data_IF_370112992949
#
_entry.id   IF_370112992949
#
_cell.length_a   1.000
_cell.length_b   1.000
_cell.length_c   1.000
_cell.angle_alpha   90.00
_cell.angle_beta   90.00
_cell.angle_gamma   90.00
#
_symmetry.space_group_name_H-M   'P 1'
#
loop_
_entity.id
_entity.type
_entity.pdbx_description
1 polymer ?
#
# COMPACT_ATOMS: atom_id res chain seq x y z
N UNK A 1 -27.45 -17.73 -13.62
CA UNK A 1 -28.77 -16.79 -12.62
C UNK A 1 -28.74 -16.76 -11.11
N UNK A 2 -27.36 -16.18 -10.47
CA UNK A 2 -26.92 -15.93 -9.09
C UNK A 2 -25.78 -14.91 -8.72
N UNK A 3 -25.39 -14.15 -9.76
CA UNK A 3 -24.73 -12.82 -9.79
C UNK A 3 -26.05 -11.55 -8.95
N UNK A 4 -27.38 -11.43 -9.34
CA UNK A 4 -28.46 -10.28 -9.13
C UNK A 4 -28.74 -10.38 -7.61
N UNK A 5 -28.29 -11.43 -6.86
CA UNK A 5 -28.53 -11.17 -5.53
C UNK A 5 -27.38 -10.54 -4.47
N UNK A 6 -26.26 -10.84 -5.21
CA UNK A 6 -24.95 -10.31 -4.61
C UNK A 6 -25.10 -8.73 -4.63
N UNK A 7 -25.52 -8.15 -5.95
CA UNK A 7 -25.24 -6.63 -5.85
C UNK A 7 -26.01 -5.80 -5.29
N UNK A 8 -27.71 -6.89 -5.11
CA UNK A 8 -28.49 -5.78 -4.39
C UNK A 8 -28.63 -6.09 -2.98
N UNK A 9 -27.79 -6.86 -2.60
CA UNK A 9 -27.45 -6.49 -1.12
C UNK A 9 -26.10 -5.84 -0.63
N UNK A 10 -25.16 -5.27 -1.65
CA UNK A 10 -23.74 -4.73 -1.85
C UNK A 10 -24.45 -3.12 -1.85
N UNK A 11 -25.60 -3.07 -2.74
CA UNK A 11 -26.18 -1.70 -2.70
C UNK A 11 -27.13 -1.62 -1.43
N UNK A 12 -27.76 -2.66 -0.82
CA UNK A 12 -28.74 -2.07 0.54
C UNK A 12 -27.46 -1.54 1.48
N UNK A 13 -26.35 -2.60 1.77
CA UNK A 13 -25.41 -2.34 2.26
C UNK A 13 -25.26 -1.04 2.82
N UNK A 14 -24.67 -0.29 1.38
CA UNK A 14 -24.03 1.13 1.46
C UNK A 14 -25.40 2.59 1.34
N UNK A 15 -26.81 2.02 1.46
CA UNK A 15 -27.31 2.77 1.66
C UNK A 15 -27.42 3.02 3.17
N UNK A 16 -26.83 1.95 4.24
CA UNK A 16 -27.06 2.13 5.31
C UNK A 16 -25.34 2.92 5.88
N UNK A 17 -24.47 2.32 4.92
CA UNK A 17 -23.62 3.19 4.91
C UNK A 17 -22.43 2.21 5.65
N UNK A 18 -22.30 0.65 5.56
CA UNK A 18 -21.74 -0.59 5.61
C UNK A 18 -20.87 -1.16 4.82
N UNK A 19 -19.26 -1.42 4.93
CA UNK A 19 -18.65 -2.46 4.38
C UNK A 19 -18.71 -3.74 4.35
N UNK A 20 -18.75 -4.99 3.35
CA UNK A 20 -18.45 -5.72 2.78
C UNK A 20 -17.38 -6.33 3.50
N UNK A 21 -17.93 -7.33 3.96
CA UNK A 21 -16.28 -7.85 5.14
C UNK A 21 -14.94 -8.50 4.34
N UNK A 22 -15.52 -8.77 2.84
CA UNK A 22 -14.75 -9.05 1.79
C UNK A 22 -13.62 -7.93 1.35
N UNK A 23 -13.69 -6.37 1.91
CA UNK A 23 -13.60 -5.54 1.54
C UNK A 23 -12.85 -5.07 2.56
N UNK A 24 -13.02 -5.16 3.75
CA UNK A 24 -12.44 -4.89 4.53
C UNK A 24 -10.84 -5.59 4.65
N UNK A 25 -11.09 -7.17 4.36
CA UNK A 25 -10.21 -8.72 4.61
C UNK A 25 -9.39 -7.77 3.52
N UNK A 26 -10.01 -7.28 2.36
CA UNK A 26 -8.84 -6.90 1.19
C UNK A 26 -8.18 -6.03 1.43
N UNK A 27 -8.51 -4.77 2.17
CA UNK A 27 -7.83 -3.89 2.87
C UNK A 27 -7.08 -4.01 4.35
N UNK A 28 -7.01 -5.34 4.95
CA UNK A 28 -6.33 -5.47 6.01
C UNK A 28 -4.74 -6.38 5.15
N UNK A 29 -5.13 -7.10 4.06
CA UNK A 29 -3.82 -7.92 3.17
C UNK A 29 -3.25 -6.68 2.55
N UNK A 30 -3.46 -6.39 1.60
CA UNK A 30 -2.75 -4.56 1.62
C UNK A 30 -2.24 -3.16 2.43
N UNK A 31 -2.96 -3.63 3.56
CA UNK A 31 -2.24 -2.98 4.93
C UNK A 31 -0.84 -4.15 5.43
N UNK A 32 -1.00 -4.74 4.87
CA UNK A 32 0.36 -5.81 5.93
C UNK A 32 1.39 -5.40 4.76
N UNK A 33 0.52 -5.93 3.09
CA UNK A 33 1.93 -5.52 2.17
C UNK A 33 2.56 -4.47 1.84
N UNK A 34 1.25 -3.36 2.62
CA UNK A 34 2.84 -1.79 2.76
C UNK A 34 3.35 -1.88 3.97
N UNK A 35 2.86 -2.16 5.48
CA UNK A 35 3.74 -2.34 6.31
C UNK A 35 5.15 -3.05 6.11
N UNK A 36 5.51 -4.48 5.30
CA UNK A 36 6.36 -5.33 5.36
C UNK A 36 6.78 -4.45 3.90
N UNK A 37 6.67 -3.29 3.00
CA UNK A 37 7.46 -2.89 2.17
C UNK A 37 7.82 -1.32 3.33
N UNK A 38 7.10 -1.12 4.35
CA UNK A 38 7.85 -0.04 4.72
C UNK A 38 8.95 -0.48 5.64
N UNK A 39 8.94 -1.63 6.52
CA UNK A 39 10.17 -1.93 6.71
C UNK A 39 11.02 -2.45 6.31
N UNK A 40 11.40 -3.15 4.58
CA UNK A 40 12.08 -3.27 3.84
C UNK A 40 12.73 -1.69 3.52
N UNK A 41 12.14 -1.17 3.21
CA UNK A 41 12.45 0.51 3.12
C UNK A 41 13.39 0.96 3.89
N UNK A 42 13.13 0.40 4.99
CA UNK A 42 13.58 1.37 6.39
C UNK A 42 15.28 0.34 6.69
N UNK A 43 15.37 -0.90 6.13
CA UNK A 43 16.50 -1.49 6.00
C UNK A 43 17.36 -1.44 4.90
N UNK A 44 16.82 -0.98 3.77
CA UNK A 44 17.24 -0.21 2.56
C UNK A 44 18.26 1.04 2.68
N UNK A 45 17.41 1.71 3.34
CA UNK A 45 17.87 3.47 4.14
C UNK A 45 19.03 2.84 5.30
N UNK A 46 19.16 1.94 5.61
CA UNK A 46 20.13 1.87 6.81
C UNK A 46 21.16 1.01 6.56
N UNK A 47 21.07 0.10 5.25
CA UNK A 47 22.54 0.00 4.77
C UNK A 47 23.05 1.05 3.33
N UNK A 48 22.06 2.21 3.24
CA UNK A 48 22.56 2.95 1.76
C UNK A 48 23.56 4.22 3.43
N UNK A 49 22.75 4.11 4.64
CA UNK A 49 23.62 4.96 5.61
C UNK A 49 25.08 4.44 5.54
N UNK A 50 25.15 2.97 6.26
CA UNK A 50 26.65 2.38 6.33
C UNK A 50 27.39 2.61 5.27
N UNK A 51 27.07 2.71 4.20
CA UNK A 51 27.51 2.43 2.94
C UNK A 51 28.08 3.63 2.14
N UNK A 52 27.41 4.79 2.72
CA UNK A 52 27.87 5.84 2.32
C UNK A 52 29.11 6.85 4.14
N UNK A 53 28.57 6.11 4.70
CA UNK A 53 29.43 6.45 5.66
C UNK A 53 30.74 5.40 5.79
N UNK A 54 30.81 5.09 5.17
CA UNK A 54 32.30 3.95 4.81
C UNK A 54 32.67 4.84 3.69
N UNK A 55 32.13 5.26 2.52
CA UNK A 55 33.08 6.40 1.58
C UNK A 55 33.28 7.41 1.28
N UNK A 56 35.18 7.10 1.45
CA UNK A 56 35.60 8.41 1.00
C UNK A 56 35.06 9.26 0.13
N UNK A 57 34.69 10.21 0.22
CA UNK A 57 34.16 11.56 -0.74
C UNK A 57 35.68 12.00 -1.93
N UNK A 58 35.50 11.45 -2.61
CA UNK A 58 36.38 12.28 -3.65
C UNK A 58 36.25 14.00 -4.01
N UNK A 59 37.28 14.62 -3.59
CA UNK A 59 36.86 16.01 -3.81
C UNK A 59 36.20 16.18 -5.52
N UNK A 60 35.11 16.94 -5.34
CA UNK A 60 34.57 16.94 -6.82
C UNK A 60 33.18 15.93 -7.43
N UNK A 61 33.11 14.71 -6.79
CA UNK A 61 32.03 13.98 -6.91
C UNK A 61 30.48 14.49 -6.51
N UNK A 62 29.54 14.10 -7.70
CA UNK A 62 28.36 14.29 -7.58
C UNK A 62 27.54 14.05 -6.56
N UNK A 63 26.49 14.59 -5.46
CA UNK A 63 26.14 14.17 -4.36
C UNK A 63 25.01 13.11 -5.05
N UNK A 64 25.41 11.99 -4.11
CA UNK A 64 24.01 10.91 -4.47
C UNK A 64 22.98 11.09 -3.40
N UNK A 65 22.11 11.21 -4.42
CA UNK A 65 20.61 11.69 -3.77
C UNK A 65 19.76 10.59 -4.07
N UNK A 66 20.25 9.49 -3.84
CA UNK A 66 19.23 7.95 -3.67
C UNK A 66 18.68 7.70 -2.41
N UNK A 67 19.78 8.09 -1.30
CA UNK A 67 19.43 8.01 0.25
C UNK A 67 18.33 8.96 0.46
N UNK A 68 18.21 10.43 -0.08
CA UNK A 68 17.33 11.54 -0.18
C UNK A 68 15.85 10.92 -0.90
N UNK A 69 16.00 10.34 -1.93
CA UNK A 69 14.66 9.41 -2.73
C UNK A 69 14.01 8.62 -2.11
N UNK A 70 15.10 7.61 -1.27
CA UNK A 70 14.40 6.55 -0.49
C UNK A 70 13.70 6.94 1.12
N UNK A 71 13.75 8.34 1.61
CA UNK A 71 13.76 8.79 3.12
C UNK A 71 12.58 8.88 2.19
N UNK A 72 12.49 9.94 1.64
CA UNK A 72 11.08 10.80 0.94
C UNK A 72 10.25 9.89 0.42
N UNK A 73 10.25 8.65 -0.24
CA UNK A 73 9.66 7.43 -0.41
C UNK A 73 9.14 6.53 1.08
N UNK A 74 9.86 6.41 1.81
CA UNK A 74 9.33 6.43 3.31
C UNK A 74 8.75 6.72 4.16
N UNK A 75 9.10 8.48 3.67
CA UNK A 75 8.08 8.95 4.27
C UNK A 75 6.37 9.20 3.62
N UNK A 76 6.38 9.38 2.71
CA UNK A 76 5.01 9.41 1.58
C UNK A 76 4.45 7.90 2.27
N UNK A 77 5.02 6.56 1.78
CA UNK A 77 4.15 5.37 2.86
C UNK A 77 4.01 5.05 3.82
N UNK A 78 5.08 5.77 4.88
CA UNK A 78 4.62 5.87 6.27
C UNK A 78 3.42 6.63 6.57
N UNK A 79 2.97 8.04 5.74
CA UNK A 79 2.24 8.87 5.98
C UNK A 79 1.05 8.43 5.20
N UNK A 80 1.34 7.63 3.96
CA UNK A 80 0.53 7.10 3.67
C UNK A 80 -0.80 5.67 4.39
N UNK A 81 0.33 5.12 4.69
CA UNK A 81 -0.36 3.89 6.29
C UNK A 81 -0.58 4.52 7.01
N UNK A 82 -0.71 5.37 7.73
CA UNK A 82 -1.23 5.92 8.72
C UNK A 82 -2.63 6.42 8.32
N UNK A 83 -2.55 7.12 7.57
CA UNK A 83 -3.82 7.57 6.92
C UNK A 83 -4.73 6.25 6.47
N UNK A 84 -4.73 4.88 5.88
CA UNK A 84 -5.19 3.65 5.60
C UNK A 84 -5.18 2.98 6.91
N UNK A 85 -4.58 3.21 7.58
CA UNK A 85 -4.36 2.17 8.88
C UNK A 85 -5.77 1.88 9.44
N UNK A 86 -6.33 0.70 9.53
CA UNK A 86 -7.38 0.83 10.33
C UNK A 86 -7.14 0.54 11.96
N UNK A 87 -6.99 1.96 12.44
CA UNK A 87 -7.14 1.91 14.19
C UNK A 87 -7.15 0.26 14.46
N UNK A 88 -5.53 0.04 15.16
CA UNK A 88 -5.06 -1.33 15.40
C UNK A 88 -5.89 -1.92 16.50
N UNK A 89 -6.85 -1.74 16.80
CA UNK A 89 -8.12 -2.38 18.26
C UNK A 89 -9.65 -2.19 18.23
N UNK A 90 -10.21 -1.37 17.29
CA UNK A 90 -11.22 -1.16 17.17
C UNK A 90 -11.98 -0.86 15.61
N UNK A 91 -12.41 -2.05 14.84
CA UNK A 91 -12.83 -1.93 14.11
C UNK A 91 -14.19 -2.65 14.75
N UNK A 92 -14.98 -1.87 15.52
CA UNK A 92 -15.61 -2.72 16.01
C UNK A 92 -17.01 -1.96 14.42
N UNK A 93 -17.90 -3.20 13.94
CA UNK A 93 -18.14 -3.01 12.51
C UNK A 93 -19.44 -2.01 12.51
N UNK A 94 -19.52 -1.25 13.75
CA UNK A 94 -20.57 -0.59 13.63
C UNK A 94 -19.83 0.94 13.22
N UNK A 95 -18.87 1.02 13.21
CA UNK A 95 -18.07 2.47 12.90
C UNK A 95 -17.44 2.55 11.58
N UNK A 96 -16.86 1.48 10.86
CA UNK A 96 -16.45 1.57 9.79
C UNK A 96 -17.25 1.72 8.44
N UNK A 97 -17.19 3.17 8.02
CA UNK A 97 -18.12 3.71 7.16
C UNK A 97 -17.16 3.26 5.38
N UNK A 98 -18.44 3.58 4.80
CA UNK A 98 -18.10 3.45 3.35
C UNK A 98 -17.56 4.51 2.79
N UNK A 99 -16.68 5.71 3.59
CA UNK A 99 -16.05 6.84 3.11
C UNK A 99 -14.92 6.56 3.53
N UNK A 100 -14.89 5.97 4.96
CA UNK A 100 -13.34 5.32 5.05
C UNK A 100 -12.91 4.62 4.16
N UNK A 101 -13.69 3.22 3.70
CA UNK A 101 -13.08 2.34 2.68
C UNK A 101 -12.73 3.15 1.62
N UNK A 102 -13.86 4.26 0.70
CA UNK A 102 -13.35 4.57 -0.34
C UNK A 102 -11.91 4.93 -0.26
N UNK A 103 -12.46 6.19 0.85
CA UNK A 103 -10.86 6.77 1.06
C UNK A 103 -9.24 5.91 1.75
N UNK A 104 -9.40 4.40 2.03
CA UNK A 104 -8.51 3.74 2.01
C UNK A 104 -8.20 3.24 0.55
N UNK A 105 -8.87 2.69 -0.59
CA UNK A 105 -8.85 2.15 -1.50
C UNK A 105 -8.25 3.78 -2.78
N UNK A 106 -8.70 4.98 -2.24
CA UNK A 106 -8.23 6.12 -3.29
C UNK A 106 -6.46 6.01 -2.70
N UNK A 107 -5.84 6.12 -1.76
CA UNK A 107 -4.61 5.90 -1.00
C UNK A 107 -3.91 4.91 -1.72
N UNK A 108 -4.22 3.70 -1.75
CA UNK A 108 -3.65 2.64 -2.05
C UNK A 108 -3.20 2.64 -3.45
N UNK A 109 -4.53 2.91 -4.34
CA UNK A 109 -4.14 3.08 -5.65
C UNK A 109 -2.95 3.80 -6.12
N UNK A 110 -2.98 4.64 -5.15
CA UNK A 110 -1.95 6.08 -5.45
C UNK A 110 -0.54 5.26 -5.18
N UNK A 111 -0.31 4.41 -4.51
CA UNK A 111 0.85 3.84 -3.69
C UNK A 111 1.25 2.86 -3.91
N UNK A 112 0.52 1.54 -4.41
CA UNK A 112 0.30 0.45 -4.80
C UNK A 112 1.86 0.24 -5.60
N UNK A 113 1.84 0.81 -7.16
CA UNK A 113 2.99 0.43 -7.27
C UNK A 113 4.55 0.73 -6.86
N UNK A 114 4.72 1.70 -6.14
CA UNK A 114 5.94 1.85 -5.09
C UNK A 114 5.81 0.87 -4.26
N UNK A 115 4.83 0.06 -3.50
CA UNK A 115 5.22 -0.94 -2.79
C UNK A 115 5.33 -2.03 -3.59
N UNK A 116 4.96 -2.26 -4.42
CA UNK A 116 5.27 -3.46 -5.05
C UNK A 116 6.58 -3.47 -5.47
N UNK A 117 7.33 -2.13 -6.60
CA UNK A 117 8.45 -2.22 -6.70
C UNK A 117 9.42 -2.64 -5.12
N UNK A 118 8.90 -1.86 -4.14
CA UNK A 118 9.89 -2.37 -2.73
C UNK A 118 9.83 -3.89 -2.48
N UNK A 119 8.60 -4.41 -2.58
CA UNK A 119 8.20 -5.41 -2.09
C UNK A 119 9.01 -6.29 -2.80
N UNK A 120 8.41 -6.39 -4.04
CA UNK A 120 9.18 -7.65 -4.96
C UNK A 120 10.20 -7.31 -5.93
N UNK A 121 10.95 -6.42 -5.36
CA UNK A 121 12.72 -5.95 -6.00
C UNK A 121 12.38 -5.45 -7.53
N UNK A 122 11.71 -4.61 -7.81
CA UNK A 122 11.67 -4.81 -9.11
C UNK A 122 11.42 -3.25 -9.37
N UNK A 123 11.82 -2.61 -10.58
CA UNK A 123 11.94 -1.24 -10.92
C UNK A 123 10.76 -1.22 -11.78
N UNK A 124 10.04 0.24 -12.07
CA UNK A 124 8.66 0.42 -12.93
C UNK A 124 8.81 0.24 -14.36
N UNK A 125 9.86 0.24 -14.87
CA UNK A 125 10.37 -0.04 -16.46
C UNK A 125 10.94 -1.17 -16.62
N UNK A 126 10.96 -2.22 -15.66
CA UNK A 126 11.15 -4.01 -15.98
C UNK A 126 9.90 -4.71 -16.46
N UNK A 127 10.52 -5.48 -17.39
CA UNK A 127 9.65 -6.28 -18.05
C UNK A 127 8.78 -7.03 -17.19
N UNK A 128 9.50 -7.63 -15.93
CA UNK A 128 8.64 -8.34 -14.87
C UNK A 128 7.88 -7.48 -13.36
N UNK A 129 8.12 -6.37 -14.41
CA UNK A 129 6.98 -5.11 -13.38
C UNK A 129 5.25 -5.64 -13.49
N UNK A 130 4.87 -5.74 -14.69
CA UNK A 130 3.90 -5.60 -14.85
C UNK A 130 3.05 -7.59 -14.29
N UNK A 131 4.00 -8.53 -14.23
CA UNK A 131 3.83 -9.84 -13.88
C UNK A 131 3.73 -9.67 -12.03
N UNK A 132 4.59 -8.68 -11.77
CA UNK A 132 4.55 -8.40 -10.07
C UNK A 132 3.48 -7.81 -9.89
N UNK A 133 2.54 -7.09 -10.23
CA UNK A 133 1.01 -6.38 -10.53
C UNK A 133 0.19 -7.18 -9.78
N UNK A 134 0.33 -8.57 -10.53
CA UNK A 134 -0.72 -9.07 -10.06
C UNK A 134 -0.61 -9.56 -8.65
N UNK A 135 0.26 -9.43 -7.91
CA UNK A 135 0.31 -9.93 -6.15
C UNK A 135 -0.17 -8.61 -5.86
N UNK A 136 -0.33 -7.40 -6.44
CA UNK A 136 -1.25 -6.55 -5.86
C UNK A 136 -3.07 -6.68 -6.17
N UNK A 137 -3.34 -7.17 -7.24
CA UNK A 137 -4.28 -7.02 -7.88
C UNK A 137 -5.14 -8.24 -6.74
N UNK A 138 -4.22 -9.60 -6.72
CA UNK A 138 -4.85 -10.58 -5.64
C UNK A 138 -4.81 -10.10 -4.31
N UNK A 139 -4.49 -9.20 -3.88
CA UNK A 139 -4.45 -8.26 -2.17
C UNK A 139 -5.74 -7.79 -2.49
N UNK A 140 -5.84 -7.78 -3.95
CA UNK A 140 -7.08 -6.55 -3.95
C UNK A 140 -8.67 -7.11 -3.97
N UNK A 141 -8.57 -8.58 -3.94
CA UNK A 141 -9.60 -9.57 -4.35
C UNK A 141 -11.03 -9.25 -3.32
N UNK A 142 -12.47 -9.18 -3.70
CA UNK A 142 -13.35 -8.70 -3.01
C UNK A 142 -13.32 -7.27 -2.25
N UNK A 143 -12.13 -6.29 -3.07
CA UNK A 143 -12.50 -5.04 -3.13
C UNK A 143 -14.10 -4.70 -3.58
N UNK A 144 -14.51 -4.04 -3.40
CA UNK A 144 -15.74 -3.70 -3.79
C UNK A 144 -15.15 -2.28 -4.72
N UNK A 145 -16.21 -2.50 -5.58
CA UNK A 145 -16.03 -1.56 -6.66
C UNK A 145 -17.81 -0.68 -7.09
N UNK A 146 -17.41 0.10 -6.91
CA UNK A 146 -18.58 1.30 -7.25
C UNK A 146 -18.72 1.78 -8.48
#
# INVERSE_FOLDING_TARGET
>A
MMESLGDLYTAGMHNVGLVPLSDVDAQRRCTKYLEDAVEKLEALIKSEEVELSNKKTEPGAVPDNTLNELKNTLTILTNTGGIVQPSKGRYTYKNYTYKASQKFWDYWDKIKKQVVEINEGVTRHSDDFNQKMAVADALEEGRTIY
#
